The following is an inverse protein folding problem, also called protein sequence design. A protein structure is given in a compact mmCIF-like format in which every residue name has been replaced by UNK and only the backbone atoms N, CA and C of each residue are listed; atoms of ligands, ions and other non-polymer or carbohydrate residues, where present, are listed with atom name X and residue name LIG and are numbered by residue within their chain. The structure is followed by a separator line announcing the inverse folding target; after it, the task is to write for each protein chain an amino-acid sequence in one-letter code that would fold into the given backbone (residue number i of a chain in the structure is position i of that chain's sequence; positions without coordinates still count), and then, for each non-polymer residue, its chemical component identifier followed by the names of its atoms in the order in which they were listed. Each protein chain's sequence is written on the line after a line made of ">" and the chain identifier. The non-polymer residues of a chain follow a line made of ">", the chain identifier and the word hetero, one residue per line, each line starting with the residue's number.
data_IF_479698917409
#
_entry.id   IF_479698917409
#
_cell.length_a   1.000
_cell.length_b   1.000
_cell.length_c   1.000
_cell.angle_alpha   90.00
_cell.angle_beta   90.00
_cell.angle_gamma   90.00
#
_symmetry.space_group_name_H-M   'P 1'
#
loop_
_entity.id
_entity.type
_entity.pdbx_description
1 polymer ?
#
# COMPACT_ATOMS: atom_id res chain seq x y z
N UNK A 1 16.82 14.87 10.68
CA UNK A 1 17.81 14.12 9.21
C UNK A 1 16.79 13.75 8.70
N UNK A 2 16.55 13.78 7.09
CA UNK A 2 15.87 13.35 6.60
C UNK A 2 15.56 11.63 6.61
N UNK A 3 14.24 10.96 7.05
CA UNK A 3 14.23 9.84 6.54
C UNK A 3 14.77 9.04 5.16
N UNK A 4 15.68 7.98 5.63
CA UNK A 4 16.25 7.57 4.58
C UNK A 4 15.28 6.72 3.13
N UNK A 5 14.00 6.67 3.74
CA UNK A 5 13.02 5.74 3.05
C UNK A 5 12.57 7.28 2.38
N UNK A 6 12.78 8.41 2.91
CA UNK A 6 12.16 9.54 1.49
C UNK A 6 13.05 10.38 0.90
N UNK A 7 14.59 9.80 1.18
CA UNK A 7 15.38 10.40 -0.14
C UNK A 7 14.87 9.74 -1.32
N UNK A 8 15.15 8.50 -1.44
CA UNK A 8 14.67 7.64 -2.53
C UNK A 8 13.63 8.53 -3.08
N UNK A 9 12.68 8.65 -2.79
CA UNK A 9 11.21 9.26 -3.00
C UNK A 9 11.05 10.38 -3.63
N UNK A 10 11.96 11.62 -2.79
CA UNK A 10 12.17 12.50 -3.30
C UNK A 10 13.05 12.48 -4.72
N UNK A 11 13.97 11.93 -4.81
CA UNK A 11 14.46 11.89 -5.95
C UNK A 11 13.61 10.89 -7.21
N UNK A 12 12.96 10.29 -7.05
CA UNK A 12 12.24 9.75 -7.63
C UNK A 12 10.81 11.17 -8.17
N UNK A 13 10.41 12.00 -7.05
CA UNK A 13 9.51 13.21 -7.60
C UNK A 13 10.10 14.12 -8.12
N UNK A 14 11.74 14.38 -8.62
CA UNK A 14 12.52 15.47 -9.04
C UNK A 14 12.20 15.00 -10.59
N UNK A 15 12.74 13.95 -10.81
CA UNK A 15 12.02 13.68 -12.28
C UNK A 15 10.77 13.42 -12.80
N UNK A 16 9.47 12.59 -11.65
CA UNK A 16 8.95 12.59 -11.86
C UNK A 16 7.44 13.99 -11.26
N UNK A 17 7.46 14.79 -11.30
CA UNK A 17 6.93 15.64 -10.67
C UNK A 17 5.44 15.58 -10.39
N UNK A 18 4.40 15.00 -11.08
CA UNK A 18 3.25 14.70 -10.98
C UNK A 18 2.97 13.40 -10.72
N UNK A 19 3.34 12.79 -10.65
CA UNK A 19 3.44 11.06 -10.03
C UNK A 19 2.71 10.58 -8.89
N UNK A 20 1.41 10.05 -9.00
CA UNK A 20 1.03 9.54 -7.55
C UNK A 20 2.02 8.66 -6.91
N UNK A 21 2.12 9.17 -5.46
CA UNK A 21 2.67 7.99 -4.68
C UNK A 21 1.18 7.08 -3.75
N UNK A 22 1.97 6.01 -3.14
CA UNK A 22 0.82 5.11 -2.17
C UNK A 22 1.06 3.89 -2.91
N UNK A 23 -0.03 2.96 -2.51
CA UNK A 23 -0.51 1.78 -2.59
C UNK A 23 -1.63 1.69 -3.40
N UNK A 24 -2.69 0.72 -3.84
CA UNK A 24 -3.66 0.71 -4.52
C UNK A 24 -4.29 -0.10 -3.15
N UNK A 25 -5.77 0.61 -2.95
CA UNK A 25 -5.99 -0.11 -1.92
C UNK A 25 -7.42 -1.19 -2.21
N UNK A 26 -7.69 -2.28 -2.09
CA UNK A 26 -8.31 -2.71 -1.95
C UNK A 26 -9.62 -3.54 -0.76
N UNK A 27 -10.52 -2.33 -0.72
CA UNK A 27 -11.87 -2.60 0.37
C UNK A 27 -12.64 -3.58 0.26
N UNK A 28 -11.75 -5.01 1.18
CA UNK A 28 -13.18 -6.16 0.79
C UNK A 28 -13.75 -6.92 1.86
N UNK A 29 -14.06 -5.49 2.69
CA UNK A 29 -15.01 -5.63 3.58
C UNK A 29 -16.34 -3.92 3.66
N UNK A 30 -17.32 -5.08 4.22
CA UNK A 30 -18.80 -3.65 3.32
C UNK A 30 -19.84 -3.68 5.06
N UNK A 31 -19.30 -4.17 5.98
CA UNK A 31 -20.09 -4.16 7.25
C UNK A 31 -20.42 -3.20 7.72
N UNK A 32 -19.87 -1.98 8.16
CA UNK A 32 -19.90 -0.88 8.28
C UNK A 32 -19.32 0.35 7.87
N UNK A 33 -19.69 1.22 7.05
CA UNK A 33 -19.16 2.35 5.79
C UNK A 33 -18.03 3.54 6.96
N UNK A 34 -19.35 3.28 8.44
CA UNK A 34 -18.41 4.34 9.17
C UNK A 34 -16.93 3.95 9.72
N UNK A 35 -17.25 2.62 10.09
CA UNK A 35 -16.02 2.15 10.12
C UNK A 35 -14.85 2.18 9.30
N UNK A 36 -15.28 1.91 8.18
CA UNK A 36 -14.19 2.07 7.11
C UNK A 36 -13.62 3.66 6.90
N UNK A 37 -14.54 4.79 7.14
CA UNK A 37 -14.27 5.77 7.21
C UNK A 37 -13.07 6.30 7.81
N UNK A 38 -13.25 5.53 8.98
CA UNK A 38 -12.54 5.62 10.69
C UNK A 38 -11.06 4.63 10.11
N UNK A 39 -11.16 4.24 9.79
CA UNK A 39 -9.66 3.54 9.37
C UNK A 39 -9.09 4.13 8.52
N UNK A 40 -9.86 4.88 7.13
CA UNK A 40 -9.06 5.41 6.09
C UNK A 40 -8.66 6.92 6.45
N UNK A 41 -9.20 7.58 7.77
CA UNK A 41 -8.94 8.41 8.05
C UNK A 41 -8.06 8.46 9.10
N UNK A 42 -7.67 6.83 9.83
CA UNK A 42 -6.57 6.63 10.68
C UNK A 42 -5.30 6.31 9.61
N UNK A 43 -5.53 5.34 9.14
CA UNK A 43 -4.73 5.54 7.93
C UNK A 43 -3.90 7.13 7.01
N UNK A 44 -4.63 7.22 7.14
CA UNK A 44 -4.17 9.14 6.33
C UNK A 44 -3.24 9.55 7.43
N UNK A 45 -3.80 9.46 8.61
CA UNK A 45 -3.60 10.79 9.94
C UNK A 45 -2.22 9.92 9.99
N UNK A 46 -1.95 8.39 10.24
CA UNK A 46 -0.34 8.31 11.16
C UNK A 46 0.07 8.26 9.68
N UNK A 47 -0.02 8.09 8.14
CA UNK A 47 1.34 8.10 7.47
C UNK A 47 1.55 10.24 7.43
N UNK A 48 0.54 10.92 7.58
CA UNK A 48 0.84 12.15 8.08
C UNK A 48 1.88 12.39 9.04
N UNK A 49 1.17 12.15 9.80
CA UNK A 49 2.17 12.37 11.19
C UNK A 49 3.54 11.97 10.97
N UNK A 50 3.82 10.72 10.39
CA UNK A 50 4.99 10.15 10.54
C UNK A 50 5.68 11.08 9.27
N UNK A 51 5.57 11.11 8.21
CA UNK A 51 6.21 12.05 7.42
C UNK A 51 6.33 13.38 8.14
N UNK A 52 5.60 14.36 8.30
CA UNK A 52 5.69 15.62 9.56
C UNK A 52 6.74 15.31 10.05
N UNK A 53 6.92 14.27 11.23
CA UNK A 53 8.01 13.82 12.22
C UNK A 53 9.32 13.76 11.56
N UNK A 54 9.66 13.96 10.42
CA UNK A 54 10.96 13.39 9.37
C UNK A 54 10.57 14.18 8.69
N UNK A 55 10.18 15.36 8.70
CA UNK A 55 10.08 16.59 7.85
C UNK A 55 9.88 16.48 6.12
N UNK A 56 9.22 15.45 5.85
CA UNK A 56 8.55 14.84 4.36
C UNK A 56 7.60 14.97 4.19
N UNK A 57 6.72 15.91 5.16
CA UNK A 57 5.52 16.25 4.98
C UNK A 57 4.60 16.69 3.56
N UNK A 58 5.85 17.35 2.87
CA UNK A 58 4.97 17.71 1.54
C UNK A 58 4.81 16.26 0.42
N UNK A 59 5.75 15.33 0.91
CA UNK A 59 5.50 14.00 0.19
C UNK A 59 3.88 13.45 0.28
N UNK A 60 3.34 13.82 1.57
CA UNK A 60 1.76 13.62 1.51
C UNK A 60 0.98 13.96 0.20
N UNK A 61 1.27 15.08 -0.04
CA UNK A 61 0.41 15.87 -1.36
C UNK A 61 0.34 14.36 -2.74
N UNK A 62 1.45 13.76 -2.28
CA UNK A 62 1.51 13.16 -3.59
C UNK A 62 0.39 11.64 -3.70
N UNK A 63 0.50 11.10 -2.19
CA UNK A 63 -0.05 10.02 -2.37
C UNK A 63 -1.69 9.94 -2.58
N UNK A 64 -2.00 9.09 -3.50
CA UNK A 64 -2.98 8.73 -4.00
C UNK A 64 -3.19 6.80 -3.69
N UNK A 65 -4.22 6.69 -2.54
CA UNK A 65 -4.69 5.12 -2.63
C UNK A 65 -5.41 4.68 -3.51
N UNK A 66 -5.49 5.02 -4.45
CA UNK A 66 -6.82 4.72 -5.22
C UNK A 66 -7.57 3.07 -5.52
N UNK A 67 -8.39 3.97 -4.25
CA UNK A 67 -9.06 2.66 -3.09
C UNK A 67 -10.16 2.47 -4.12
N UNK A 68 -10.01 0.66 -4.35
CA UNK A 68 -11.16 -0.25 -4.62
C UNK A 68 -11.80 -0.31 -4.29
N UNK A 69 -12.94 0.04 -3.93
CA UNK A 69 -14.73 0.53 -3.71
C UNK A 69 -15.70 -0.09 -4.61
N UNK A 70 -15.62 -1.38 -4.56
CA UNK A 70 -17.04 -2.20 -4.62
C UNK A 70 -17.34 -3.34 -4.10
N UNK A 71 -18.47 -3.64 -3.98
CA UNK A 71 -19.20 -4.95 -3.03
C UNK A 71 -18.44 -5.96 -3.70
N UNK A 72 -18.57 -6.07 -4.81
CA UNK A 72 -18.53 -7.47 -5.80
C UNK A 72 -16.85 -7.86 -5.21
N UNK A 73 -15.88 -6.90 -4.56
CA UNK A 73 -15.00 -7.41 -3.71
C UNK A 73 -14.80 -8.17 -2.49
N UNK A 74 -16.10 -8.19 -1.72
CA UNK A 74 -16.28 -8.82 -0.47
C UNK A 74 -15.34 -9.98 -0.22
N UNK A 75 -14.79 -10.40 0.69
CA UNK A 75 -14.45 -11.62 0.99
C UNK A 75 -13.39 -11.99 0.24
N UNK A 76 -13.14 -11.40 -1.10
CA UNK A 76 -11.68 -12.08 -1.92
C UNK A 76 -10.76 -12.57 -1.13
N UNK A 77 -10.07 -13.65 -1.73
CA UNK A 77 -8.91 -13.98 -1.38
C UNK A 77 -7.38 -13.34 -2.11
N UNK A 78 -6.12 -13.49 -1.16
CA UNK A 78 -5.32 -12.78 -1.68
C UNK A 78 -4.75 -12.94 -3.39
N UNK A 79 -5.20 -13.69 -4.05
CA UNK A 79 -4.80 -14.27 -5.11
C UNK A 79 -6.28 -14.03 -5.94
N UNK A 80 -7.43 -13.74 -5.39
CA UNK A 80 -8.29 -12.92 -6.61
C UNK A 80 -8.10 -11.80 -6.43
N UNK A 81 -7.94 -10.61 -5.25
CA UNK A 81 -7.19 -9.30 -4.99
C UNK A 81 -6.29 -9.51 -6.13
N UNK A 82 -4.76 -10.27 -6.29
CA UNK A 82 -4.05 -10.07 -7.09
C UNK A 82 -4.68 -10.11 -8.60
N UNK A 83 -5.39 -10.90 -8.66
CA UNK A 83 -5.91 -10.82 -10.55
C UNK A 83 -6.49 -9.59 -10.60
N UNK A 84 -7.57 -9.26 -9.55
CA UNK A 84 -8.39 -7.60 -9.76
C UNK A 84 -6.76 -6.37 -9.76
N UNK A 85 -5.56 -6.82 -9.15
CA UNK A 85 -4.48 -5.34 -9.58
C UNK A 85 -3.87 -5.66 -10.32
N UNK A 86 -3.32 -6.73 -11.11
CA UNK A 86 -2.57 -6.94 -12.41
C UNK A 86 -3.83 -6.28 -13.45
N UNK A 87 -5.39 -6.28 -13.16
CA UNK A 87 -5.69 -5.50 -14.58
C UNK A 87 -6.31 -3.79 -13.96
N UNK A 88 -5.67 -3.63 -12.98
CA UNK A 88 -5.81 -2.22 -12.55
C UNK A 88 -4.35 -2.04 -13.27
N UNK A 89 -3.43 -2.52 -12.98
CA UNK A 89 -1.68 -2.36 -13.82
C UNK A 89 -2.19 -2.22 -15.06
N UNK A 90 -2.48 -2.50 -15.73
CA UNK A 90 -2.83 -3.13 -17.20
C UNK A 90 -3.54 -1.60 -18.22
N UNK A 91 -4.51 -1.33 -16.76
CA UNK A 91 -5.93 -0.13 -17.19
C UNK A 91 -4.80 1.35 -16.70
N UNK A 92 -4.39 1.29 -15.70
CA UNK A 92 -3.36 2.37 -15.27
C UNK A 92 -2.04 2.66 -16.39
N UNK A 93 -1.36 1.78 -16.81
CA UNK A 93 -0.56 2.01 -17.88
C UNK A 93 -0.92 2.62 -19.32
N UNK A 94 -1.97 1.71 -19.48
CA UNK A 94 -2.69 3.14 -20.76
C UNK A 94 -3.31 3.47 -20.37
N UNK A 95 -3.78 4.28 -19.60
CA UNK A 95 -4.09 5.70 -19.13
C UNK A 95 -2.86 6.36 -19.11
N UNK A 96 -1.79 6.31 -19.10
CA UNK A 96 -0.44 6.94 -19.07
C UNK A 96 -0.09 7.49 -20.43
N UNK A 97 -0.50 6.45 -21.27
CA UNK A 97 0.14 6.71 -22.96
C UNK A 97 -0.63 8.13 -23.74
N UNK A 98 -1.35 8.72 -23.27
CA UNK A 98 -1.36 9.87 -23.61
C UNK A 98 0.16 10.70 -24.05
N UNK A 99 0.52 10.47 -24.61
CA UNK A 99 2.25 11.66 -25.11
C UNK A 99 3.69 11.40 -24.66
N UNK A 100 3.25 10.91 -23.56
CA UNK A 100 4.75 10.86 -23.11
C UNK A 100 5.70 9.38 -23.66
N UNK A 101 6.94 9.36 -23.22
CA UNK A 101 7.71 8.05 -23.89
C UNK A 101 7.46 6.65 -22.29
N UNK A 102 6.83 5.89 -22.71
CA UNK A 102 6.19 5.10 -21.14
C UNK A 102 7.17 4.35 -21.45
N UNK A 103 8.27 4.52 -20.28
CA UNK A 103 9.10 3.49 -19.72
C UNK A 103 7.60 2.39 -19.41
N UNK A 104 8.14 0.97 -20.63
CA UNK A 104 6.82 -0.03 -20.43
C UNK A 104 6.89 -0.35 -18.70
N UNK A 105 5.34 -0.80 -18.43
CA UNK A 105 4.80 -1.10 -17.00
C UNK A 105 5.25 -1.83 -16.13
N UNK A 106 6.84 -2.23 -16.49
CA UNK A 106 7.58 -3.28 -15.42
C UNK A 106 8.72 -2.28 -15.16
N UNK A 107 9.07 -1.09 -15.56
CA UNK A 107 9.75 -0.35 -15.17
C UNK A 107 9.25 0.18 -13.92
N UNK A 108 9.93 -0.87 -12.81
CA UNK A 108 9.27 -0.90 -11.32
C UNK A 108 9.43 0.30 -10.45
N UNK A 109 7.76 0.98 -10.56
CA UNK A 109 7.15 1.63 -9.51
C UNK A 109 6.73 1.13 -8.47
N UNK A 110 6.90 1.21 -7.61
CA UNK A 110 6.28 0.65 -6.30
C UNK A 110 4.89 0.48 -6.35
N UNK A 111 4.27 1.31 -6.69
CA UNK A 111 2.90 1.18 -6.59
C UNK A 111 2.20 0.50 -8.02
N UNK A 112 2.84 -0.59 -8.57
CA UNK A 112 2.56 -1.61 -9.55
C UNK A 112 3.16 -2.65 -8.94
N UNK A 113 4.11 -2.76 -8.19
CA UNK A 113 4.39 -4.06 -7.69
C UNK A 113 3.32 -4.75 -6.52
N UNK A 114 2.59 -3.66 -6.06
CA UNK A 114 2.24 -4.73 -4.57
C UNK A 114 0.79 -3.89 -4.58
N UNK A 115 -0.23 -3.94 -4.21
CA UNK A 115 -1.68 -3.74 -3.57
C UNK A 115 -1.69 -3.78 -1.88
N UNK A 116 -2.48 -3.12 -1.02
CA UNK A 116 -2.76 -3.57 0.13
C UNK A 116 -4.33 -4.05 -0.07
N UNK A 117 -4.20 -5.37 0.36
CA UNK A 117 -5.81 -5.61 0.89
C UNK A 117 -6.26 -5.49 2.24
N UNK A 118 -8.06 -5.00 2.35
CA UNK A 118 -8.36 -4.65 3.73
C UNK A 118 -9.27 -5.51 4.01
N UNK A 119 -8.99 -6.61 4.53
CA UNK A 119 -10.43 -7.33 5.45
C UNK A 119 -10.82 -6.54 6.45
N UNK A 120 -12.03 -7.30 7.24
CA UNK A 120 -13.07 -6.84 8.31
C UNK A 120 -11.57 -6.77 9.56
N UNK A 121 -10.86 -7.66 9.69
CA UNK A 121 -9.87 -7.91 10.57
C UNK A 121 -8.66 -6.69 10.87
N UNK A 122 -8.96 -5.86 9.39
CA UNK A 122 -7.78 -4.94 9.95
C UNK A 122 -8.66 -3.92 10.24
N UNK A 123 -9.57 -3.74 10.03
CA UNK A 123 -10.52 -2.69 10.24
C UNK A 123 -10.76 -2.74 11.91
N UNK A 124 -10.99 -3.62 12.06
CA UNK A 124 -11.78 -3.90 14.11
C UNK A 124 -10.00 -4.05 14.91
N UNK A 125 -9.01 -4.16 13.97
CA UNK A 125 -7.97 -4.06 14.88
C UNK A 125 -7.87 -2.34 15.03
N UNK A 126 -8.09 -1.59 13.81
CA UNK A 126 -7.69 -0.41 13.60
C UNK A 126 -8.93 0.84 14.61
N UNK A 127 -9.86 -0.27 14.45
CA UNK A 127 -10.97 0.52 16.21
C UNK A 127 -10.83 0.00 17.26
N UNK A 128 -9.97 -0.89 17.41
CA UNK A 128 -9.74 -1.04 18.65
C UNK A 128 -8.73 -0.32 19.00
N UNK A 129 -7.46 -0.22 18.30
CA UNK A 129 -6.78 0.97 18.61
C UNK A 129 -6.98 2.47 19.06
N UNK A 130 -7.95 2.67 18.25
CA UNK A 130 -9.10 3.96 18.11
C UNK A 130 -9.84 4.35 19.74
N UNK A 131 -9.62 2.95 20.40
CA UNK A 131 -10.54 3.32 21.93
C UNK A 131 -9.49 4.03 23.35
N UNK A 132 -10.12 4.77 23.38
CA UNK A 132 -9.00 5.23 24.56
C UNK A 132 -9.25 4.51 25.71
N UNK A 133 -10.01 3.67 25.99
CA UNK A 133 -10.25 2.42 27.26
C UNK A 133 -9.77 1.26 27.06
N UNK A 134 -9.01 1.35 25.90
CA UNK A 134 -8.14 -0.18 25.36
C UNK A 134 -6.60 0.46 25.98
N UNK A 135 -6.32 -0.51 27.24
CA UNK A 135 -5.06 -0.23 27.90
C UNK A 135 -3.96 -1.21 27.19
N UNK A 136 -3.62 -1.71 26.43
CA UNK A 136 -3.55 -2.86 25.56
C UNK A 136 -1.90 -2.27 24.88
N UNK A 137 -0.52 -2.39 25.20
CA UNK A 137 0.54 -1.35 24.51
C UNK A 137 0.58 -1.94 23.54
N UNK A 138 -0.18 -1.07 22.42
CA UNK A 138 0.43 -0.49 20.70
C UNK A 138 0.40 -1.79 19.94
N UNK A 139 -0.09 -2.46 19.77
CA UNK A 139 -0.01 -2.81 18.27
C UNK A 139 -1.19 -2.30 17.04
N UNK A 140 -0.36 -1.57 16.94
CA UNK A 140 -0.75 -0.73 15.86
C UNK A 140 -1.43 -1.24 14.35
N UNK A 141 -2.73 -0.45 14.13
CA UNK A 141 -3.11 -1.98 13.23
C UNK A 141 -2.27 -2.42 11.98
N UNK A 142 -2.61 -3.63 11.61
CA UNK A 142 -2.07 -4.20 10.22
C UNK A 142 -2.97 -4.13 8.82
N UNK A 143 -2.27 -4.07 8.09
CA UNK A 143 -2.91 -4.24 6.53
C UNK A 143 -2.31 -5.94 6.04
N UNK A 144 -2.76 -5.85 4.81
CA UNK A 144 -1.99 -7.56 4.02
C UNK A 144 -1.94 -6.91 2.86
N UNK A 145 -0.48 -6.48 2.92
CA UNK A 145 0.58 -6.65 1.30
C UNK A 145 0.29 -8.02 0.57
N UNK A 146 -0.26 -7.52 -0.80
CA UNK A 146 -0.32 -8.69 -1.66
C UNK A 146 0.62 -7.94 -3.25
N UNK A 147 1.81 -8.85 -3.18
CA UNK A 147 2.57 -8.74 -4.20
C UNK A 147 1.70 -9.26 -6.23
N UNK A 148 1.88 -8.02 -6.77
CA UNK A 148 1.79 -8.51 -8.22
C UNK A 148 2.66 -9.53 -8.69
N UNK A 149 3.71 -10.44 -8.13
CA UNK A 149 4.46 -11.48 -8.23
C UNK A 149 3.68 -12.39 -8.17
N UNK A 150 3.40 -13.37 -9.43
CA UNK A 150 3.11 -14.77 -8.96
C UNK A 150 4.41 -15.67 -9.76
N UNK A 151 5.21 -15.78 -8.33
CA UNK A 151 6.36 -16.96 -8.33
C UNK A 151 5.28 -18.30 -8.51
N UNK A 152 5.47 -18.63 -9.67
CA UNK A 152 5.14 -19.88 -10.62
C UNK A 152 6.40 -20.97 -10.60
N UNK A 153 7.26 -20.87 -9.07
CA UNK A 153 8.41 -21.72 -9.23
C UNK A 153 7.74 -22.79 -8.72
N UNK A 154 7.80 -24.02 -9.10
CA UNK A 154 7.92 -25.41 -9.12
C UNK A 154 8.76 -25.88 -7.70
N UNK A 155 8.54 -24.72 -6.95
CA UNK A 155 9.99 -25.13 -5.78
C UNK A 155 8.70 -25.61 -4.24
N UNK A 156 8.67 -26.92 -3.85
CA UNK A 156 7.84 -26.41 -2.51
C UNK A 156 7.93 -25.81 -1.32
N UNK A 157 8.30 -24.63 -1.51
CA UNK A 157 8.62 -23.37 -0.42
C UNK A 157 7.12 -22.67 -1.05
N UNK A 158 6.34 -22.90 -0.36
CA UNK A 158 5.45 -21.13 -1.08
C UNK A 158 5.60 -19.98 -0.16
N UNK A 159 6.38 -19.27 -0.99
CA UNK A 159 6.79 -18.16 -0.53
C UNK A 159 5.41 -17.44 -0.60
N UNK A 160 4.84 -16.57 0.61
CA UNK A 160 3.54 -15.88 0.79
C UNK A 160 3.65 -15.00 0.04
N UNK A 161 3.08 -14.84 -1.53
CA UNK A 161 2.96 -13.55 -2.10
C UNK A 161 1.80 -12.36 -1.26
N UNK A 162 1.69 -12.32 -0.04
CA UNK A 162 1.76 -11.40 0.64
C UNK A 162 2.00 -11.49 2.06
N UNK A 163 1.89 -10.43 2.34
CA UNK A 163 2.79 -10.22 4.08
C UNK A 163 1.62 -9.21 4.80
N UNK A 164 1.62 -9.53 6.18
CA UNK A 164 1.24 -8.49 6.82
C UNK A 164 2.26 -7.48 7.34
N UNK A 165 1.53 -6.36 7.07
CA UNK A 165 2.47 -5.46 7.77
C UNK A 165 1.62 -3.66 8.61
N UNK A 166 2.65 -3.46 9.20
CA UNK A 166 2.11 -2.53 10.19
C UNK A 166 1.15 -1.32 9.36
N UNK A 167 -0.07 -0.56 9.47
CA UNK A 167 -0.79 0.30 8.85
C UNK A 167 0.40 1.61 8.52
N UNK A 168 1.08 2.17 9.78
CA UNK A 168 2.29 3.37 9.19
C UNK A 168 3.74 2.60 8.88
N UNK A 169 3.59 1.37 8.19
CA UNK A 169 5.21 1.07 7.86
C UNK A 169 4.71 1.04 6.35
N UNK A 170 3.37 0.93 5.76
CA UNK A 170 2.80 1.49 4.11
C UNK A 170 3.71 2.44 3.37
N UNK A 171 3.87 3.08 4.11
CA UNK A 171 4.36 4.45 3.73
C UNK A 171 5.14 5.61 4.66
N UNK A 172 6.84 5.95 4.43
CA UNK A 172 7.40 5.24 3.26
C UNK A 172 8.02 4.15 2.86
N UNK A 173 8.50 3.53 4.12
CA UNK A 173 9.09 2.63 4.24
C UNK A 173 9.07 1.13 3.41
N UNK A 174 7.45 0.42 3.74
CA UNK A 174 7.49 -0.69 2.40
C UNK A 174 7.33 -0.03 0.72
N UNK A 175 7.40 1.12 0.80
CA UNK A 175 7.29 1.53 -0.37
C UNK A 175 8.64 1.50 -0.96
N UNK A 176 9.55 2.39 -0.39
CA UNK A 176 10.80 2.56 -0.31
C UNK A 176 11.71 0.85 -0.35
N UNK A 177 11.07 0.46 0.09
CA UNK A 177 12.08 -0.94 0.44
C UNK A 177 11.49 -1.64 -0.79
N UNK A 178 10.01 -2.43 -1.23
CA UNK A 178 10.04 -2.11 -2.97
C UNK A 178 10.39 -1.95 -3.67
N UNK A 179 10.68 -0.05 -3.99
CA UNK A 179 11.63 0.23 -5.34
C UNK A 179 13.02 -0.48 -5.32
N UNK A 180 13.48 -0.21 -3.74
CA UNK A 180 14.51 -0.66 -3.77
C UNK A 180 15.31 -2.16 -3.81
N UNK A 181 14.45 -3.11 -3.60
CA UNK A 181 15.10 -4.47 -3.20
C UNK A 181 13.79 -5.47 -3.41
N UNK A 182 12.51 -4.92 -4.32
CA UNK A 182 11.66 -5.95 -4.64
C UNK A 182 10.71 -6.26 -3.61
N UNK A 183 10.14 -7.82 -3.58
CA UNK A 183 9.33 -8.09 -2.99
C UNK A 183 10.22 -8.80 -1.53
N UNK A 184 11.13 -9.45 -2.21
CA UNK A 184 12.11 -9.59 -0.92
C UNK A 184 12.91 -8.93 -0.03
N UNK A 185 12.26 -7.00 0.21
CA UNK A 185 12.38 -6.22 1.06
C UNK A 185 11.82 -6.16 2.19
N UNK A 186 10.53 -6.92 1.78
CA UNK A 186 9.23 -6.87 2.92
C UNK A 186 9.31 -7.52 4.07
N UNK A 187 10.20 -8.67 3.61
CA UNK A 187 10.80 -9.38 5.34
C UNK A 187 11.59 -9.18 6.24
N UNK A 188 12.26 -8.04 5.38
CA UNK A 188 13.48 -7.34 6.18
C UNK A 188 12.88 -6.15 6.78
N UNK A 189 11.70 -5.90 7.13
CA UNK A 189 11.34 -4.84 7.72
C UNK A 189 11.39 -4.94 9.87
#
# INVERSE_FOLDING_TARGET
>A
MPDADCVSIHDYLSTHPNDKLGFVVYRLTYKDDAEWEKFMDHLNTVIRTKLEEYGDGDLFQHIDWSVQDDPSLQDLDSDQVRERFLKWIEQDAVATEDGHDVNPPWVAYPRHMACVAVYQIHVDHVMKDLNPSWSGQGEMGFVTLVSADRQEDDSEQEEDNFAEVNVSSIFPRMYSLLGALGWEGVWQN
#
